data_IF_692776425930
#
_entry.id   IF_692776425930
#
_cell.length_a   1.000
_cell.length_b   1.000
_cell.length_c   1.000
_cell.angle_alpha   90.00
_cell.angle_beta   90.00
_cell.angle_gamma   90.00
#
_symmetry.space_group_name_H-M   'P 1'
#
loop_
_entity.id
_entity.type
_entity.pdbx_description
1 polymer ?
#
# COMPACT_ATOMS: atom_id res chain seq x y z
N UNK A 1 -10.30 -5.87 22.29
CA UNK A 1 -11.88 -5.97 21.49
C UNK A 1 -12.36 -4.11 21.37
N UNK A 2 -11.93 -3.77 21.24
CA UNK A 2 -12.13 -2.36 20.78
C UNK A 2 -11.47 -2.30 18.97
N UNK A 3 -10.69 -2.52 18.90
CA UNK A 3 -10.48 -3.01 17.30
C UNK A 3 -10.54 -3.45 16.71
N UNK A 4 -11.33 -4.54 17.11
CA UNK A 4 -11.88 -5.53 16.65
C UNK A 4 -13.48 -4.92 15.74
N UNK A 5 -14.26 -4.39 17.19
CA UNK A 5 -15.65 -3.93 16.38
C UNK A 5 -15.04 -2.40 15.63
N UNK A 6 -14.39 -2.00 15.73
CA UNK A 6 -14.23 -0.68 14.63
C UNK A 6 -13.79 -1.10 13.17
N UNK A 7 -12.77 -1.96 13.28
CA UNK A 7 -13.02 -2.77 11.87
C UNK A 7 -13.86 -3.33 11.62
N UNK A 8 -14.77 -4.21 12.32
CA UNK A 8 -16.00 -4.71 11.98
C UNK A 8 -17.11 -4.13 11.68
N UNK A 9 -17.17 -2.18 12.16
CA UNK A 9 -17.83 -1.40 11.42
C UNK A 9 -17.79 -0.62 10.75
N UNK A 10 -16.53 -0.65 10.17
CA UNK A 10 -16.20 -0.16 8.71
C UNK A 10 -16.25 -0.94 8.09
N UNK A 11 -16.00 -2.32 7.79
CA UNK A 11 -16.09 -3.74 6.87
C UNK A 11 -17.20 -3.72 6.61
N UNK A 12 -18.40 -3.84 7.04
CA UNK A 12 -19.98 -4.22 7.65
C UNK A 12 -20.77 -2.64 6.44
N UNK A 13 -19.83 -1.34 6.39
CA UNK A 13 -20.04 -0.37 5.81
C UNK A 13 -19.23 -0.16 4.72
N UNK A 14 -18.58 -0.98 4.23
CA UNK A 14 -17.82 -1.03 3.00
C UNK A 14 -17.00 0.30 3.16
N UNK A 15 -16.58 0.30 4.32
CA UNK A 15 -15.26 1.86 4.53
C UNK A 15 -15.91 3.13 4.51
N UNK A 16 -17.13 3.05 3.76
CA UNK A 16 -17.99 4.21 3.48
C UNK A 16 -17.18 4.82 1.76
N UNK A 17 -16.83 3.69 0.94
CA UNK A 17 -16.59 4.16 -0.08
C UNK A 17 -17.35 4.03 -0.78
N UNK A 18 -17.45 4.65 -2.41
CA UNK A 18 -17.86 4.26 -3.35
C UNK A 18 -16.71 3.19 -4.05
N UNK A 19 -17.16 1.95 -4.62
CA UNK A 19 -16.90 1.15 -5.67
C UNK A 19 -15.48 1.46 -5.78
N UNK A 20 -14.56 0.96 -6.30
CA UNK A 20 -12.90 1.34 -6.82
C UNK A 20 -12.73 3.16 -6.95
N UNK A 21 -13.46 3.53 -6.04
CA UNK A 21 -13.05 5.35 -5.59
C UNK A 21 -11.64 5.20 -5.31
N UNK A 22 -10.90 4.88 -4.54
CA UNK A 22 -9.42 4.91 -4.58
C UNK A 22 -8.64 4.94 -5.86
N UNK A 23 -8.81 3.63 -6.42
CA UNK A 23 -8.04 3.65 -7.62
C UNK A 23 -8.57 4.31 -8.79
N UNK A 24 -9.84 4.88 -8.73
CA UNK A 24 -10.20 6.02 -9.39
C UNK A 24 -9.45 7.51 -9.19
N UNK A 25 -8.90 7.75 -8.08
CA UNK A 25 -8.89 8.70 -7.65
C UNK A 25 -7.52 9.33 -7.84
N UNK A 26 -6.44 7.84 -8.47
CA UNK A 26 -5.15 7.78 -8.46
C UNK A 26 -4.59 9.10 -9.05
N UNK A 27 -5.41 9.22 -10.78
CA UNK A 27 -4.50 10.18 -11.42
C UNK A 27 -4.77 11.93 -10.58
N UNK A 28 -5.45 11.85 -9.69
CA UNK A 28 -5.04 13.43 -8.79
C UNK A 28 -3.50 13.51 -8.08
N UNK A 29 -2.74 12.01 -7.55
CA UNK A 29 -1.70 12.21 -7.06
C UNK A 29 -0.61 11.46 -8.08
N UNK A 30 -0.66 11.18 -8.90
CA UNK A 30 0.17 11.02 -9.90
C UNK A 30 1.84 11.67 -10.13
N UNK A 31 1.57 13.11 -9.49
CA UNK A 31 2.64 13.39 -9.91
C UNK A 31 3.37 13.46 -8.73
N UNK A 32 2.34 13.07 -7.31
CA UNK A 32 3.58 12.58 -6.00
C UNK A 32 4.65 11.76 -6.23
N UNK A 33 5.64 11.62 -5.67
CA UNK A 33 6.53 10.63 -6.32
C UNK A 33 6.40 9.48 -5.00
N UNK A 34 6.26 8.18 -5.30
CA UNK A 34 5.73 7.01 -4.68
C UNK A 34 6.69 5.15 -4.76
N UNK A 35 6.36 5.19 -3.38
CA UNK A 35 6.88 3.82 -3.39
C UNK A 35 6.45 3.14 -2.30
N UNK A 36 5.10 1.62 -3.58
CA UNK A 36 4.80 0.95 -3.29
C UNK A 36 5.12 -0.75 -2.51
N UNK A 37 5.01 -0.82 -1.77
CA UNK A 37 6.32 -1.76 -0.47
C UNK A 37 4.97 -3.22 -0.26
N UNK A 38 5.26 -4.42 -0.94
CA UNK A 38 4.23 -5.67 -1.07
C UNK A 38 4.74 -6.55 -0.63
N UNK A 39 4.41 -7.28 0.14
CA UNK A 39 4.34 -8.71 0.88
C UNK A 39 4.11 -9.86 -0.34
N UNK A 40 4.75 -10.39 -0.75
CA UNK A 40 4.47 -11.26 -1.53
C UNK A 40 3.18 -12.49 -0.99
N UNK A 41 3.20 -12.86 -0.45
CA UNK A 41 2.66 -14.00 0.87
C UNK A 41 1.31 -12.84 1.92
N UNK A 42 1.15 -11.72 1.74
CA UNK A 42 -0.03 -10.77 1.79
C UNK A 42 -1.30 -11.64 1.95
N UNK A 43 -1.80 -12.40 3.07
CA UNK A 43 -2.85 -12.52 2.91
C UNK A 43 -4.25 -11.62 3.14
N UNK A 44 -3.50 -10.38 4.68
CA UNK A 44 -4.65 -9.49 4.88
C UNK A 44 -5.02 -8.56 3.50
N UNK A 45 -3.91 -7.99 2.52
CA UNK A 45 -4.21 -7.46 1.73
C UNK A 45 -3.60 -7.88 0.25
N UNK A 46 -4.36 -9.10 -0.26
CA UNK A 46 -3.82 -9.42 -1.38
C UNK A 46 -3.12 -8.65 -2.44
N UNK A 47 -1.77 -9.19 -3.23
CA UNK A 47 -0.87 -8.47 -3.84
C UNK A 47 -1.18 -7.86 -5.67
N UNK A 48 -2.86 -8.22 -6.00
CA UNK A 48 -3.37 -7.81 -6.52
C UNK A 48 -3.89 -6.19 -6.46
N UNK A 49 -4.07 -6.16 -5.35
CA UNK A 49 -4.10 -4.67 -5.35
C UNK A 49 -2.85 -3.99 -5.24
N UNK A 50 -1.81 -4.14 -5.05
CA UNK A 50 -0.69 -3.37 -5.37
C UNK A 50 -0.55 -3.62 -6.71
N UNK A 51 -0.79 -4.34 -7.35
CA UNK A 51 -0.62 -4.30 -8.87
C UNK A 51 -1.79 -3.30 -9.58
N UNK A 52 -3.15 -3.35 -9.17
CA UNK A 52 -4.30 -2.50 -9.22
C UNK A 52 -3.57 -0.93 -9.23
N UNK A 53 -2.92 -0.79 -7.76
CA UNK A 53 -2.62 0.28 -7.73
C UNK A 53 -1.46 0.90 -8.29
N UNK A 54 -0.42 0.29 -8.96
CA UNK A 54 0.94 0.24 -9.79
C UNK A 54 0.06 0.71 -10.94
N UNK A 55 -0.66 -0.41 -11.19
CA UNK A 55 -1.26 0.03 -12.81
C UNK A 55 -2.14 1.69 -12.92
N UNK A 56 -2.61 1.97 -11.64
CA UNK A 56 -3.46 3.15 -12.28
C UNK A 56 -2.36 4.35 -11.38
N UNK A 57 -1.03 4.19 -10.74
CA UNK A 57 0.03 4.62 -10.59
C UNK A 57 1.29 4.35 -11.43
N UNK A 58 1.57 4.58 -12.60
CA UNK A 58 2.78 4.32 -12.85
C UNK A 58 4.25 4.88 -12.37
N UNK A 59 4.17 6.20 -12.44
CA UNK A 59 4.91 6.70 -11.80
C UNK A 59 5.78 6.01 -10.34
N UNK A 60 4.79 5.26 -9.59
CA UNK A 60 5.20 4.97 -8.32
C UNK A 60 5.95 3.35 -8.25
N UNK A 61 6.83 3.57 -7.81
CA UNK A 61 8.09 2.39 -8.05
C UNK A 61 7.32 0.87 -7.32
N UNK A 62 7.02 -0.18 -7.99
CA UNK A 62 6.38 -1.44 -7.01
C UNK A 62 7.67 -2.39 -6.16
N UNK A 63 7.61 -2.70 -5.37
CA UNK A 63 8.49 -3.62 -4.40
C UNK A 63 7.72 -4.77 -4.51
N UNK A 64 8.12 -6.02 -4.93
CA UNK A 64 7.64 -7.09 -4.18
C UNK A 64 8.23 -8.02 -2.96
N UNK A 65 8.22 -8.23 -1.84
CA UNK A 65 9.42 -8.63 -0.87
C UNK A 65 9.16 -10.54 -0.88
N UNK A 66 9.72 -11.36 -2.10
CA UNK A 66 9.79 -12.55 -1.60
C UNK A 66 9.21 -13.35 -0.55
N UNK A 67 9.56 -12.76 0.30
CA UNK A 67 9.48 -13.98 1.44
C UNK A 67 8.90 -13.06 2.55
N UNK A 68 7.51 -12.35 2.41
CA UNK A 68 7.24 -11.49 3.70
C UNK A 68 5.76 -11.86 3.04
N UNK A 69 5.19 -11.29 4.71
CA UNK A 69 3.64 -11.67 4.48
C UNK A 69 2.61 -9.99 4.76
N UNK A 70 2.16 -9.30 5.75
CA UNK A 70 1.31 -8.17 6.36
C UNK A 70 1.96 -7.47 6.39
N UNK A 71 2.88 -7.85 7.43
CA UNK A 71 3.13 -7.20 9.21
C UNK A 71 4.61 -6.34 8.12
N UNK A 72 4.30 -4.73 8.60
CA UNK A 72 5.38 -3.81 8.59
C UNK A 72 6.65 -4.18 9.46
N UNK A 73 6.71 -5.23 9.87
CA UNK A 73 7.92 -5.46 10.67
C UNK A 73 8.49 -7.22 10.28
N UNK A 74 7.80 -7.35 8.87
CA UNK A 74 8.35 -8.91 8.24
C UNK A 74 10.19 -8.02 7.70
N UNK A 75 11.08 -9.14 8.11
CA UNK A 75 12.43 -8.49 7.79
C UNK A 75 12.69 -7.82 6.48
N UNK A 76 11.95 -8.29 5.53
CA UNK A 76 12.30 -7.83 4.12
C UNK A 76 11.89 -6.51 4.12
N UNK A 77 10.17 -6.24 4.17
CA UNK A 77 9.17 -5.05 4.59
C UNK A 77 9.64 -4.28 4.98
N UNK A 78 10.11 -4.15 6.45
CA UNK A 78 11.06 -3.56 7.53
C UNK A 78 12.10 -2.82 6.47
N UNK A 79 13.23 -3.95 5.69
CA UNK A 79 14.05 -3.37 4.93
C UNK A 79 13.36 -1.87 4.21
N UNK A 80 12.98 -2.59 2.93
CA UNK A 80 11.95 -1.84 1.75
C UNK A 80 11.62 -0.65 2.20
N UNK A 81 11.29 -0.54 3.40
CA UNK A 81 10.48 0.73 3.91
C UNK A 81 11.63 1.95 4.54
N UNK A 82 12.43 1.21 5.09
CA UNK A 82 13.78 2.32 5.75
C UNK A 82 14.48 2.75 4.67
N UNK A 83 14.66 2.02 3.26
CA UNK A 83 15.24 2.43 1.94
C UNK A 83 14.45 3.07 1.13
N UNK A 84 12.94 2.83 1.47
CA UNK A 84 12.22 3.78 0.58
C UNK A 84 12.41 5.12 1.46
N UNK A 85 11.98 5.22 2.65
CA UNK A 85 12.37 6.41 3.44
C UNK A 85 13.62 7.01 2.85
N UNK A 86 15.01 6.15 3.17
CA UNK A 86 15.93 7.13 2.67
C UNK A 86 16.41 7.90 1.66
N UNK A 87 15.56 6.84 0.36
CA UNK A 87 15.70 7.89 -0.43
C UNK A 87 15.38 8.58 -0.98
N UNK A 88 13.99 9.49 -0.32
CA UNK A 88 13.03 10.48 0.03
C UNK A 88 14.15 11.42 0.58
N UNK A 89 15.15 11.06 1.28
CA UNK A 89 15.70 12.33 2.48
C UNK A 89 16.34 13.42 1.36
N UNK A 90 16.42 13.47 -0.05
CA UNK A 90 17.39 14.35 -0.76
C UNK A 90 16.23 14.41 -2.08
N UNK A 91 15.06 14.25 -1.65
CA UNK A 91 14.22 14.51 -2.77
C UNK A 91 14.06 16.04 -2.54
N UNK A 92 14.38 17.23 -3.70
CA UNK A 92 14.02 18.60 -4.04
C UNK A 92 12.78 18.78 -4.63
N UNK A 93 11.80 19.49 -4.28
CA UNK A 93 10.72 19.78 -4.21
C UNK A 93 10.85 20.86 -5.37
#
# INVERSE_FOLDING_TARGET
MAQARLQSHYFINGGFFDDDQLIQGVPKMRHIPGIIVQGRYDFVCPIANAFDLHRAWPEAYLRIVPNAGHSMYDEGILYELVRAADSFKNLKY
#
